data_IF_178026118426
#
_entry.id   IF_178026118426
#
_cell.length_a   1.000
_cell.length_b   1.000
_cell.length_c   1.000
_cell.angle_alpha   90.00
_cell.angle_beta   90.00
_cell.angle_gamma   90.00
#
_symmetry.space_group_name_H-M   'P 1'
#
loop_
_entity.id
_entity.type
_entity.pdbx_description
1 polymer ?
#
# COMPACT_ATOMS: atom_id res chain seq x y z
N UNK A 1 -2.73 3.18 -4.17
CA UNK A 1 -2.07 3.06 -5.41
C UNK A 1 -1.44 4.38 -4.54
N UNK A 2 -0.12 4.84 -4.75
CA UNK A 2 0.35 5.93 -5.07
C UNK A 2 0.84 6.69 -6.18
N UNK A 3 -0.04 7.31 -6.54
CA UNK A 3 0.24 7.62 -8.64
C UNK A 3 0.91 9.07 -8.41
N UNK A 4 2.13 9.17 -8.89
CA UNK A 4 2.78 10.24 -9.34
C UNK A 4 2.79 10.64 -10.82
N UNK A 5 1.92 11.93 -10.64
CA UNK A 5 1.93 13.02 -11.93
C UNK A 5 2.65 13.62 -12.06
N UNK A 6 3.20 13.21 -13.49
CA UNK A 6 4.01 13.80 -14.05
C UNK A 6 3.44 14.91 -14.73
N UNK A 7 4.38 16.22 -14.79
CA UNK A 7 3.97 17.74 -15.36
C UNK A 7 4.36 17.97 -16.44
N UNK A 8 3.92 18.14 -17.34
CA UNK A 8 4.47 18.57 -18.75
C UNK A 8 3.96 20.22 -19.01
N UNK A 9 4.59 21.03 -19.24
CA UNK A 9 4.26 22.46 -19.87
C UNK A 9 4.57 22.25 -21.07
N UNK A 10 3.54 22.80 -21.33
CA UNK A 10 3.44 23.53 -23.33
C UNK A 10 3.99 24.54 -23.16
N UNK A 11 3.81 24.64 -24.73
CA UNK A 11 4.61 26.35 -25.07
C UNK A 11 3.98 27.47 -24.76
N UNK A 12 2.43 26.88 -24.19
CA UNK A 12 1.59 27.86 -24.00
C UNK A 12 1.72 28.13 -22.48
N UNK A 13 2.38 27.86 -21.36
CA UNK A 13 2.24 27.86 -20.61
C UNK A 13 1.45 26.36 -19.41
N UNK A 14 0.52 25.84 -20.07
CA UNK A 14 -0.49 25.21 -19.94
C UNK A 14 0.41 23.97 -19.34
N UNK A 15 -0.15 23.19 -18.14
CA UNK A 15 0.77 22.37 -17.09
C UNK A 15 -0.24 21.06 -17.37
N UNK A 16 -0.09 19.82 -18.10
CA UNK A 16 -0.91 19.00 -18.23
C UNK A 16 0.32 17.42 -17.53
N UNK A 17 -0.81 16.89 -17.12
CA UNK A 17 -0.53 16.25 -16.01
C UNK A 17 -0.33 14.34 -16.38
N UNK A 18 0.14 13.55 -16.65
CA UNK A 18 0.64 11.65 -17.17
C UNK A 18 0.58 11.23 -15.78
N UNK A 19 -0.40 10.13 -16.10
CA UNK A 19 -0.87 8.80 -15.11
C UNK A 19 0.59 7.78 -15.35
N UNK A 20 2.00 8.39 -16.05
CA UNK A 20 2.30 6.91 -16.71
C UNK A 20 4.51 7.35 -15.98
N UNK A 21 3.76 8.15 -15.14
CA UNK A 21 5.47 8.36 -14.43
C UNK A 21 5.97 7.55 -13.15
N UNK A 22 6.98 7.51 -12.91
CA UNK A 22 7.70 6.67 -11.31
C UNK A 22 7.73 7.99 -10.84
N UNK A 23 6.84 7.74 -9.20
CA UNK A 23 6.93 8.49 -8.46
C UNK A 23 7.69 10.08 -8.26
N UNK A 24 7.15 10.52 -8.87
CA UNK A 24 7.44 12.13 -9.41
C UNK A 24 6.89 13.02 -8.21
N UNK A 25 7.74 14.04 -7.27
CA UNK A 25 7.26 15.15 -6.60
C UNK A 25 7.08 15.93 -7.33
N UNK A 26 5.77 16.93 -7.92
CA UNK A 26 5.27 17.89 -8.29
C UNK A 26 5.34 19.16 -7.62
N UNK A 27 6.20 20.00 -7.59
CA UNK A 27 6.49 20.98 -7.26
C UNK A 27 5.08 22.26 -7.66
N UNK A 28 4.61 22.46 -7.08
CA UNK A 28 3.77 23.44 -6.90
C UNK A 28 3.69 24.70 -6.41
N UNK A 29 3.65 26.18 -7.34
CA UNK A 29 3.90 27.65 -6.37
C UNK A 29 2.62 28.36 -6.84
N UNK A 30 1.54 28.14 -5.50
CA UNK A 30 0.16 28.97 -5.70
C UNK A 30 -0.38 28.86 -4.72
N UNK A 31 -1.32 30.02 -4.31
CA UNK A 31 -2.20 30.15 -3.32
C UNK A 31 -3.39 28.98 -3.12
N UNK A 32 -3.50 28.48 -4.96
CA UNK A 32 -4.75 27.72 -4.93
C UNK A 32 -4.30 26.73 -6.38
N UNK A 33 -5.15 25.39 -5.30
CA UNK A 33 -4.52 24.41 -6.40
C UNK A 33 -5.96 23.88 -6.73
N UNK A 34 -6.38 23.50 -8.25
CA UNK A 34 -7.34 22.76 -8.77
C UNK A 34 -7.22 21.22 -9.28
N UNK A 35 -7.83 20.38 -8.89
CA UNK A 35 -7.69 19.05 -9.08
C UNK A 35 -8.65 18.95 -10.20
N UNK A 36 -8.58 18.55 -11.60
CA UNK A 36 -9.50 18.24 -12.23
C UNK A 36 -9.15 16.63 -13.13
N UNK A 37 -10.16 16.11 -12.36
CA UNK A 37 -10.37 14.39 -13.01
C UNK A 37 -10.82 14.69 -14.59
N UNK A 38 -10.45 14.60 -15.51
CA UNK A 38 -11.15 14.27 -16.48
C UNK A 38 -11.33 12.94 -17.50
N UNK A 39 -10.91 12.21 -17.02
CA UNK A 39 -11.24 10.46 -17.29
C UNK A 39 -12.15 9.90 -15.75
N UNK A 40 -13.70 9.07 -16.55
CA UNK A 40 -14.22 8.47 -15.66
C UNK A 40 -13.46 7.37 -15.07
N UNK A 41 -13.83 7.19 -13.37
CA UNK A 41 -13.42 6.25 -13.07
C UNK A 41 -11.88 6.22 -11.88
N UNK A 42 -11.32 7.81 -11.94
CA UNK A 42 -10.76 8.29 -11.14
C UNK A 42 -11.23 8.53 -9.60
N UNK A 43 -10.71 7.20 -8.67
CA UNK A 43 -11.07 7.16 -7.36
C UNK A 43 -9.53 8.20 -6.38
N UNK A 44 -10.20 9.18 -5.60
CA UNK A 44 -8.84 9.76 -4.88
C UNK A 44 -9.13 9.18 -3.51
N UNK A 45 -8.92 8.48 -2.53
CA UNK A 45 -8.79 8.58 -1.47
C UNK A 45 -8.57 9.98 0.00
N UNK A 46 -7.27 10.06 -0.70
CA UNK A 46 -6.38 11.15 0.38
C UNK A 46 -5.52 11.68 -1.07
N UNK A 47 -5.45 13.68 -0.38
CA UNK A 47 -4.34 14.33 -0.99
C UNK A 47 -3.59 14.71 -0.26
N UNK A 48 -2.14 14.77 -0.24
CA UNK A 48 -1.10 15.52 0.86
C UNK A 48 -0.77 16.69 0.07
N UNK A 49 -0.39 17.96 0.80
CA UNK A 49 0.17 19.03 0.36
C UNK A 49 1.31 19.07 1.34
N UNK A 50 2.73 19.11 0.63
CA UNK A 50 3.93 19.26 1.65
C UNK A 50 5.05 20.51 1.26
N UNK A 51 5.41 20.60 2.06
CA UNK A 51 6.73 22.00 2.01
C UNK A 51 7.77 21.02 1.40
N UNK A 52 8.76 21.98 1.11
CA UNK A 52 9.67 20.84 0.95
C UNK A 52 10.85 20.81 1.24
N UNK A 53 10.33 21.07 2.97
CA UNK A 53 10.90 20.12 3.90
C UNK A 53 10.09 19.29 4.36
N UNK A 54 8.82 18.50 3.71
CA UNK A 54 8.61 17.06 3.57
C UNK A 54 7.38 17.34 4.69
N UNK A 55 7.06 18.78 5.34
CA UNK A 55 5.94 19.11 6.43
C UNK A 55 4.63 18.66 5.68
N UNK A 56 3.98 18.42 6.54
CA UNK A 56 2.20 18.55 5.74
C UNK A 56 1.44 20.21 6.32
N UNK A 57 0.96 20.24 4.81
CA UNK A 57 0.36 22.13 4.70
C UNK A 57 -1.07 21.67 4.81
N UNK A 58 -1.58 22.58 6.00
CA UNK A 58 -2.40 22.41 6.32
C UNK A 58 -3.67 23.34 4.65
N UNK A 59 -4.29 22.34 4.03
CA UNK A 59 -5.25 22.92 2.95
C UNK A 59 -6.66 22.81 3.50
N UNK A 60 -7.42 23.39 2.30
CA UNK A 60 -8.90 23.56 2.90
C UNK A 60 -9.65 23.29 1.39
N UNK A 61 -10.55 22.38 1.53
CA UNK A 61 -11.53 22.23 0.30
C UNK A 61 -12.21 23.83 0.14
N UNK A 62 -12.11 24.32 -0.73
CA UNK A 62 -13.08 25.85 -0.92
C UNK A 62 -13.79 25.64 -2.00
N UNK A 63 -13.94 25.07 -3.27
CA UNK A 63 -15.27 24.68 -3.79
C UNK A 63 -14.69 23.00 -4.34
N UNK A 64 -15.96 22.92 -4.62
CA UNK A 64 -15.84 21.50 -5.76
C UNK A 64 -16.98 21.73 -6.61
N UNK A 65 -16.96 20.54 -7.91
CA UNK A 65 -17.91 20.74 -9.13
C UNK A 65 -18.18 19.51 -9.54
N UNK A 66 -19.38 19.05 -9.74
CA UNK A 66 -19.21 17.74 -10.74
C UNK A 66 -19.60 16.13 -10.21
N UNK A 67 -20.83 16.59 -9.13
CA UNK A 67 -21.51 15.69 -8.46
C UNK A 67 -22.31 14.70 -9.10
N UNK A 68 -21.92 13.74 -9.20
CA UNK A 68 -22.39 12.18 -9.94
C UNK A 68 -23.23 11.34 -9.06
N UNK A 69 -24.47 11.94 -9.04
CA UNK A 69 -25.52 11.52 -7.78
C UNK A 69 -25.90 9.68 -8.59
N UNK A 70 -25.49 9.69 -9.91
CA UNK A 70 -25.69 8.30 -10.61
C UNK A 70 -24.47 7.57 -9.79
N UNK A 71 -23.20 7.86 -9.82
CA UNK A 71 -22.48 6.79 -9.35
C UNK A 71 -21.93 6.91 -7.66
N UNK A 72 -22.37 7.72 -7.01
CA UNK A 72 -22.21 7.45 -5.77
C UNK A 72 -23.10 6.71 -4.99
N UNK A 73 -23.62 6.04 -4.39
CA UNK A 73 -24.32 5.66 -3.47
C UNK A 73 -24.66 6.54 -1.97
N UNK A 74 -23.33 7.28 -1.69
CA UNK A 74 -23.14 8.60 -0.57
C UNK A 74 -22.36 9.48 -1.06
N UNK A 75 -22.84 10.69 -1.09
CA UNK A 75 -22.03 12.02 -1.55
C UNK A 75 -21.44 12.15 -0.47
N UNK A 76 -19.90 12.07 -0.43
CA UNK A 76 -18.36 11.75 0.09
C UNK A 76 -18.43 13.29 0.40
N UNK A 77 -18.02 13.98 1.11
CA UNK A 77 -17.42 15.47 2.04
C UNK A 77 -16.50 15.51 1.24
N UNK A 78 -16.15 16.37 0.19
CA UNK A 78 -14.38 16.47 -0.42
C UNK A 78 -13.90 17.19 0.43
N UNK A 79 -14.28 17.38 2.16
CA UNK A 79 -13.09 17.50 2.88
C UNK A 79 -12.33 16.02 3.44
N UNK A 80 -12.63 15.30 3.21
CA UNK A 80 -12.33 13.98 3.72
C UNK A 80 -10.97 13.59 2.45
N UNK A 81 -10.85 14.48 1.52
CA UNK A 81 -9.49 14.38 0.97
C UNK A 81 -8.17 14.68 1.63
N UNK A 82 -8.79 15.50 2.50
CA UNK A 82 -7.38 16.30 3.19
C UNK A 82 -7.26 15.98 5.15
N UNK A 83 -8.04 15.09 4.94
CA UNK A 83 -8.29 14.65 6.69
C UNK A 83 -7.34 13.73 7.12
N UNK A 84 -6.98 12.78 6.28
CA UNK A 84 -5.85 11.88 6.44
C UNK A 84 -4.23 12.11 5.88
N UNK A 85 -4.12 13.22 5.42
CA UNK A 85 -2.58 13.38 4.72
C UNK A 85 -1.04 12.62 5.41
N UNK A 86 -1.33 12.30 6.30
CA UNK A 86 -0.24 11.49 6.99
C UNK A 86 -0.46 10.38 6.56
N UNK A 87 -1.48 9.90 5.85
CA UNK A 87 -1.42 8.77 5.41
C UNK A 87 -0.53 8.27 3.87
N UNK A 88 -0.41 9.51 3.12
CA UNK A 88 -0.31 9.96 2.26
C UNK A 88 1.25 9.83 2.20
N UNK A 89 2.13 8.36 1.64
CA UNK A 89 3.02 8.32 1.54
C UNK A 89 4.52 9.28 0.62
N UNK A 90 5.36 9.66 0.84
CA UNK A 90 6.11 10.93 0.13
C UNK A 90 6.67 9.68 -0.77
N UNK A 91 7.56 8.52 -0.71
CA UNK A 91 8.08 7.82 -1.82
C UNK A 91 7.40 6.42 -1.38
N UNK A 92 6.81 5.86 -2.53
CA UNK A 92 6.01 4.57 -2.31
C UNK A 92 7.89 3.90 -2.44
N UNK A 93 7.46 2.50 -1.48
CA UNK A 93 8.93 1.83 -1.41
C UNK A 93 8.25 0.32 -0.41
N UNK A 94 9.13 -0.44 -0.46
CA UNK A 94 8.50 -2.13 0.19
C UNK A 94 8.15 -1.76 1.81
N UNK A 95 8.38 -1.05 2.30
CA UNK A 95 8.06 -0.74 3.85
C UNK A 95 6.96 0.75 3.65
N UNK A 96 6.19 0.89 2.97
CA UNK A 96 5.37 1.81 2.62
C UNK A 96 4.22 1.44 1.94
N UNK A 97 4.09 0.60 1.55
CA UNK A 97 3.30 0.20 -0.06
C UNK A 97 2.89 -1.65 0.16
N UNK A 98 2.11 -1.79 -0.44
CA UNK A 98 1.38 -3.12 -0.68
C UNK A 98 2.12 -3.84 -1.88
N UNK A 99 2.55 -4.81 -2.05
CA UNK A 99 3.16 -5.54 -3.86
C UNK A 99 1.91 -6.82 -4.43
N UNK A 100 1.72 -5.92 -5.15
CA UNK A 100 1.04 -7.13 -6.17
C UNK A 100 -0.33 -7.78 -5.38
N UNK A 101 -0.91 -9.00 -5.15
CA UNK A 101 -2.14 -9.48 -4.64
C UNK A 101 -1.78 -8.99 -2.81
N UNK A 102 -0.65 -8.79 -2.21
CA UNK A 102 -0.43 -8.33 -0.71
C UNK A 102 -1.95 -7.20 -0.48
N UNK A 103 -2.19 -6.41 -1.14
CA UNK A 103 -3.31 -5.88 -1.10
C UNK A 103 -4.65 -6.34 -0.25
N UNK A 104 -4.82 -7.53 -1.41
CA UNK A 104 -6.29 -8.28 -0.68
C UNK A 104 -5.96 -9.02 0.21
N UNK A 105 -4.75 -9.87 0.44
CA UNK A 105 -4.24 -10.55 1.17
C UNK A 105 -4.47 -9.65 3.14
N UNK A 106 -3.55 -8.45 2.88
CA UNK A 106 -3.73 -7.76 3.92
C UNK A 106 -5.00 -7.23 4.55
N UNK A 107 -5.74 -6.54 3.38
CA UNK A 107 -6.84 -6.16 3.39
C UNK A 107 -8.13 -7.25 4.45
N UNK A 108 -7.85 -8.64 3.82
CA UNK A 108 -8.79 -9.31 4.18
C UNK A 108 -8.41 -10.28 5.37
N UNK A 109 -6.99 -10.09 5.85
CA UNK A 109 -6.69 -10.15 7.23
C UNK A 109 -6.98 -9.34 7.90
N UNK A 110 -7.37 -8.09 7.99
CA UNK A 110 -7.72 -6.46 8.71
C UNK A 110 -9.05 -7.03 8.45
N UNK A 111 -10.11 -7.60 7.72
CA UNK A 111 -11.80 -7.68 8.07
C UNK A 111 -11.74 -8.89 9.04
N UNK A 112 -10.87 -10.34 8.76
CA UNK A 112 -10.90 -11.14 9.53
C UNK A 112 -10.77 -10.71 11.09
N UNK A 113 -9.86 -10.28 11.33
CA UNK A 113 -9.32 -9.34 12.57
C UNK A 113 -10.45 -8.55 13.46
N UNK A 114 -11.21 -8.03 12.70
CA UNK A 114 -12.59 -7.13 13.23
C UNK A 114 -13.77 -7.38 12.57
N UNK A 115 -13.82 -9.30 12.61
CA UNK A 115 -15.05 -10.05 12.42
C UNK A 115 -16.13 -9.48 11.18
N UNK A 116 -15.22 -8.90 10.31
CA UNK A 116 -16.12 -8.00 9.01
C UNK A 116 -16.02 -9.56 7.67
N UNK A 117 -16.86 -8.66 6.69
CA UNK A 117 -16.95 -10.65 5.54
C UNK A 117 -15.50 -9.52 5.09
N UNK A 118 -15.34 -10.95 4.50
CA UNK A 118 -14.08 -11.46 3.58
C UNK A 118 -14.27 -10.77 2.47
N UNK A 119 -13.20 -9.78 1.97
CA UNK A 119 -13.41 -9.56 0.38
C UNK A 119 -13.15 -10.58 -0.34
N UNK A 120 -11.62 -11.09 0.22
CA UNK A 120 -11.16 -12.19 -1.19
C UNK A 120 -11.29 -13.42 -0.11
N UNK A 121 -12.26 -14.44 -0.53
CA UNK A 121 -12.53 -15.54 -0.51
C UNK A 121 -12.13 -17.38 -1.29
N UNK A 122 -10.99 -16.46 -2.35
CA UNK A 122 -10.66 -17.43 -3.54
C UNK A 122 -9.06 -18.33 -2.49
N UNK A 123 -8.15 -17.90 -1.68
CA UNK A 123 -7.23 -18.50 -1.02
C UNK A 123 -7.95 -18.70 0.28
N UNK A 124 -6.99 -20.22 0.85
CA UNK A 124 -7.45 -20.91 1.92
C UNK A 124 -7.16 -20.00 3.15
N UNK A 125 -7.99 -19.32 3.90
CA UNK A 125 -7.81 -18.70 4.96
C UNK A 125 -6.86 -18.57 6.40
N UNK A 126 -5.95 -19.47 6.43
CA UNK A 126 -5.01 -19.56 7.60
C UNK A 126 -3.99 -18.66 7.44
N UNK A 127 -3.72 -18.64 6.17
CA UNK A 127 -2.44 -17.64 5.66
C UNK A 127 -2.87 -15.95 6.11
N UNK A 128 -3.72 -15.63 5.94
CA UNK A 128 -4.47 -14.63 6.36
C UNK A 128 -4.94 -14.17 7.79
N UNK A 129 -5.17 -15.59 8.76
CA UNK A 129 -5.30 -15.23 9.81
C UNK A 129 -4.04 -15.01 10.69
N UNK A 130 -2.83 -15.60 10.43
CA UNK A 130 -2.00 -15.80 10.29
C UNK A 130 -1.00 -14.52 10.29
N UNK A 131 -1.30 -13.62 9.08
CA UNK A 131 -1.21 -12.12 8.57
C UNK A 131 -1.89 -11.43 9.91
N UNK A 132 -3.01 -11.84 9.90
CA UNK A 132 -4.21 -10.80 11.07
C UNK A 132 -3.25 -10.32 12.49
N UNK A 133 -2.84 -11.94 12.93
CA UNK A 133 -1.55 -11.98 14.59
C UNK A 133 -1.08 -10.77 14.55
N UNK A 134 0.06 -11.09 12.94
CA UNK A 134 0.68 -9.90 12.76
C UNK A 134 0.21 -8.30 12.41
N UNK A 135 -1.04 -8.28 12.38
CA UNK A 135 -1.65 -6.78 11.87
C UNK A 135 -2.10 -6.65 13.76
N UNK A 136 -2.47 -7.51 14.14
CA UNK A 136 -2.99 -7.38 15.66
C UNK A 136 -1.87 -6.83 16.90
N UNK A 137 -0.52 -7.38 16.03
CA UNK A 137 0.65 -7.11 17.32
C UNK A 137 1.18 -5.59 16.81
N UNK A 138 1.84 -5.38 15.66
CA UNK A 138 2.16 -3.76 14.42
C UNK A 138 1.49 -3.06 14.11
N UNK A 139 -0.20 -3.09 13.84
CA UNK A 139 -0.64 -2.45 13.51
C UNK A 139 -1.21 -2.92 11.94
N UNK A 140 -1.92 -2.13 11.01
CA UNK A 140 -1.93 -2.09 9.33
C UNK A 140 -1.12 -1.65 9.03
N UNK A 141 0.51 -2.35 8.72
CA UNK A 141 1.41 -1.60 8.15
C UNK A 141 2.43 -2.72 7.40
N UNK A 142 2.94 -2.34 6.59
CA UNK A 142 3.77 -3.46 5.77
C UNK A 142 4.66 -4.66 6.38
N UNK A 143 5.32 -3.87 7.42
CA UNK A 143 6.27 -4.92 8.62
C UNK A 143 4.81 -5.98 9.35
N UNK A 144 3.55 -5.34 9.62
CA UNK A 144 2.61 -6.20 10.27
C UNK A 144 1.69 -6.98 9.53
N UNK A 145 1.62 -6.99 7.95
CA UNK A 145 1.11 -7.92 7.46
C UNK A 145 1.99 -8.91 7.17
N UNK A 146 3.56 -8.97 6.83
CA UNK A 146 4.89 -9.19 6.71
C UNK A 146 5.14 -10.36 6.99
N UNK A 147 5.24 -10.00 8.49
CA UNK A 147 5.87 -10.35 10.33
C UNK A 147 5.62 -12.03 10.07
N UNK A 148 4.55 -12.35 10.16
CA UNK A 148 3.95 -13.88 9.98
C UNK A 148 4.50 -14.28 8.95
N UNK A 149 4.60 -14.31 7.57
CA UNK A 149 4.93 -14.88 6.38
C UNK A 149 6.59 -15.12 6.52
N UNK A 150 7.28 -14.16 7.10
CA UNK A 150 8.36 -13.78 7.26
C UNK A 150 8.88 -14.77 8.58
N UNK A 151 8.57 -14.78 9.49
CA UNK A 151 8.46 -15.63 10.01
C UNK A 151 8.78 -17.49 10.30
N UNK A 152 7.56 -17.52 9.69
CA UNK A 152 7.55 -19.01 8.96
C UNK A 152 8.16 -19.16 8.33
N UNK A 153 8.84 -18.56 7.23
CA UNK A 153 10.05 -18.43 6.36
C UNK A 153 11.36 -18.74 6.98
N UNK A 154 11.66 -18.04 8.06
CA UNK A 154 12.42 -18.44 8.66
C UNK A 154 12.82 -19.83 9.46
N UNK A 155 11.58 -20.15 10.67
CA UNK A 155 11.47 -21.48 10.64
C UNK A 155 11.55 -22.79 9.82
N UNK A 156 11.38 -22.23 8.40
CA UNK A 156 11.30 -23.55 7.48
C UNK A 156 12.73 -23.75 7.14
N UNK A 157 14.21 -22.98 7.79
CA UNK A 157 14.82 -22.93 7.32
C UNK A 157 15.38 -24.30 8.28
N UNK A 158 15.57 -23.60 9.83
CA UNK A 158 15.53 -25.43 10.80
C UNK A 158 14.77 -26.48 10.24
N UNK A 159 13.62 -26.57 10.10
CA UNK A 159 12.59 -27.82 9.71
C UNK A 159 13.68 -28.29 8.63
N UNK A 160 14.18 -27.78 7.66
CA UNK A 160 14.25 -28.62 6.96
C UNK A 160 15.92 -28.83 6.82
N UNK A 161 16.70 -28.16 7.98
CA UNK A 161 17.87 -28.49 8.63
C UNK A 161 18.04 -30.63 8.96
N UNK A 162 16.71 -30.25 9.99
CA UNK A 162 16.27 -31.40 10.54
C UNK A 162 15.58 -33.01 10.16
N UNK A 163 15.00 -32.17 8.53
CA UNK A 163 14.65 -33.10 8.01
C UNK A 163 15.59 -33.42 7.08
N UNK A 164 16.50 -32.92 6.75
CA UNK A 164 17.28 -33.45 5.75
C UNK A 164 18.84 -34.31 6.34
N UNK A 165 19.10 -34.23 7.69
CA UNK A 165 19.95 -34.56 8.49
C UNK A 165 19.27 -36.13 8.97
N UNK A 166 17.66 -35.80 9.27
CA UNK A 166 17.09 -37.50 9.68
C UNK A 166 17.06 -38.14 8.07
N UNK A 167 17.19 -37.77 7.07
CA UNK A 167 16.95 -38.56 5.94
C UNK A 167 18.43 -39.05 5.45
N UNK A 168 19.60 -38.15 5.35
CA UNK A 168 20.54 -38.47 4.70
C UNK A 168 21.53 -38.60 5.81
N UNK A 169 21.36 -38.90 7.43
CA UNK A 169 22.52 -38.49 8.06
C UNK A 169 23.28 -38.36 8.15
N UNK A 170 23.85 -37.14 7.16
CA UNK A 170 25.04 -36.54 7.32
C UNK A 170 24.50 -35.10 7.83
N UNK A 171 25.56 -34.32 8.57
CA UNK A 171 25.21 -32.62 9.45
C UNK A 171 25.67 -31.71 7.75
N UNK A 172 27.03 -32.42 7.51
CA UNK A 172 27.26 -30.98 6.53
C UNK A 172 26.21 -31.26 4.93
N UNK A 173 25.97 -31.69 4.66
CA UNK A 173 24.51 -31.78 3.34
C UNK A 173 23.54 -31.84 4.23
N UNK A 174 22.92 -31.41 5.31
CA UNK A 174 21.55 -30.95 5.52
C UNK A 174 21.91 -29.70 5.94
N UNK A 175 23.43 -28.71 6.61
CA UNK A 175 23.68 -27.52 6.08
C UNK A 175 23.64 -27.07 4.80
N UNK A 176 24.06 -27.82 4.18
CA UNK A 176 24.03 -26.94 2.60
C UNK A 176 22.92 -27.12 1.82
N UNK A 177 22.05 -28.09 2.36
CA UNK A 177 20.70 -28.25 1.67
C UNK A 177 19.73 -27.21 2.29
N UNK A 178 19.86 -26.54 3.86
CA UNK A 178 19.35 -25.33 4.60
C UNK A 178 20.01 -23.81 3.71
N UNK A 179 21.47 -23.96 3.37
CA UNK A 179 22.35 -22.46 3.52
C UNK A 179 21.50 -22.49 1.66
N UNK A 180 21.61 -23.39 0.64
CA UNK A 180 20.85 -23.36 -0.94
C UNK A 180 19.39 -22.75 -0.26
N UNK A 181 18.69 -23.27 0.68
CA UNK A 181 17.66 -22.67 0.58
C UNK A 181 17.11 -21.43 1.08
N UNK A 182 18.29 -20.80 1.66
CA UNK A 182 18.31 -19.06 2.64
C UNK A 182 18.77 -18.54 1.33
N UNK A 183 19.12 -18.69 0.22
CA UNK A 183 19.71 -18.17 -0.87
C UNK A 183 18.73 -17.38 -1.92
#
# INVERSE_FOLDING_TARGET
>A
WNYALESRTDTNGNVTYSDNSPAGRLTLHGKYVRLNAEAAGLNLFEVAFRSPSGENLSAKVIAHTGDRPDMLTEAQDPAALLDEQDTCVGEPGWYTGTYFDEIYHARTAYEHLHGQRPYETTHPPLGKLLMAVGIAIFGMTPFGWRFAGAFIGVLMLPALYLMTKQLLHRRSLAAAAMSAFAL
#
